data_IF_933600350990
#
_entry.id   IF_933600350990
#
_cell.length_a   1.000
_cell.length_b   1.000
_cell.length_c   1.000
_cell.angle_alpha   90.00
_cell.angle_beta   90.00
_cell.angle_gamma   90.00
#
_symmetry.space_group_name_H-M   'P 1'
#
loop_
_entity.id
_entity.type
_entity.pdbx_description
1 polymer ?
#
# COMPACT_ATOMS: atom_id res chain seq x y z
N UNK A 1 7.93 -9.90 1.11
CA UNK A 1 8.41 -8.90 0.29
C UNK A 1 8.39 -8.80 -1.05
N UNK A 2 7.94 -8.02 -1.44
CA UNK A 2 8.25 -7.79 -3.07
C UNK A 2 7.92 -6.41 -3.61
N UNK A 3 8.34 -5.51 -4.35
CA UNK A 3 8.42 -3.77 -4.79
C UNK A 3 8.25 -3.83 -6.63
N UNK A 4 7.55 -3.31 -7.03
CA UNK A 4 6.53 -2.45 -8.20
C UNK A 4 7.77 -1.30 -8.43
N UNK A 5 8.12 -0.54 -9.67
CA UNK A 5 7.97 0.22 -9.75
C UNK A 5 6.54 0.70 -10.72
N UNK A 6 5.93 2.32 -10.77
CA UNK A 6 5.31 2.55 -11.54
C UNK A 6 4.96 4.26 -11.46
N UNK A 7 4.44 4.51 -12.53
CA UNK A 7 4.67 5.94 -13.13
C UNK A 7 3.01 6.55 -13.35
N UNK A 8 2.33 5.88 -12.66
CA UNK A 8 0.86 6.27 -12.31
C UNK A 8 0.76 7.18 -10.94
N UNK A 9 -0.44 7.25 -10.90
CA UNK A 9 -0.52 8.14 -10.04
C UNK A 9 -1.05 7.85 -8.73
N UNK A 10 0.66 7.47 -7.53
CA UNK A 10 0.25 7.14 -6.35
C UNK A 10 -0.79 7.08 -5.61
N UNK A 11 -1.50 8.23 -5.60
CA UNK A 11 -2.82 8.75 -4.65
C UNK A 11 -3.67 8.42 -5.22
N UNK A 12 -4.08 8.22 -6.98
CA UNK A 12 -5.34 7.52 -6.68
C UNK A 12 -5.48 6.02 -6.59
N UNK A 13 -3.82 5.17 -6.80
CA UNK A 13 -3.97 3.70 -6.82
C UNK A 13 -4.10 3.83 -5.13
N UNK A 14 -3.62 4.38 -3.96
CA UNK A 14 -4.04 4.34 -3.17
C UNK A 14 -5.06 4.67 -2.45
N UNK A 15 -6.18 4.89 -2.68
CA UNK A 15 -7.38 5.10 -2.87
C UNK A 15 -8.25 4.09 -3.28
N UNK A 16 -7.99 3.59 -4.31
CA UNK A 16 -8.56 2.30 -4.64
C UNK A 16 -8.84 1.26 -4.29
N UNK A 17 -6.96 1.26 -3.78
CA UNK A 17 -6.66 0.20 -2.69
C UNK A 17 -7.31 -0.17 -1.73
N UNK A 18 -7.39 0.83 -1.04
CA UNK A 18 -7.52 1.11 0.61
C UNK A 18 -9.43 0.78 0.45
N UNK A 19 -9.91 1.37 -0.83
CA UNK A 19 -11.95 1.19 -1.28
C UNK A 19 -11.69 -0.57 -1.38
N UNK A 20 -10.94 -1.03 -2.32
CA UNK A 20 -10.75 -2.57 -2.33
C UNK A 20 -10.60 -3.41 -1.42
N UNK A 21 -9.68 -2.96 -0.82
CA UNK A 21 -9.16 -3.28 0.61
C UNK A 21 -10.56 -3.98 1.83
N UNK A 22 -10.87 -2.96 1.97
CA UNK A 22 -12.11 -2.53 2.90
C UNK A 22 -13.48 -3.42 2.18
N UNK A 23 -13.48 -3.56 1.14
CA UNK A 23 -14.66 -4.31 0.34
C UNK A 23 -14.24 -5.81 0.22
N UNK A 24 -12.91 -6.04 0.45
CA UNK A 24 -12.40 -7.41 0.34
C UNK A 24 -12.46 -8.30 2.06
N UNK A 25 -12.71 -7.09 2.87
CA UNK A 25 -12.76 -7.68 4.45
C UNK A 25 -11.33 -7.98 4.93
N UNK A 26 -10.33 -6.67 4.20
CA UNK A 26 -9.29 -6.66 4.99
C UNK A 26 -9.06 -5.14 5.38
N UNK A 27 -9.63 -5.25 6.51
CA UNK A 27 -9.67 -3.88 7.07
C UNK A 27 -8.33 -2.87 7.29
N UNK A 28 -8.23 -1.60 6.62
CA UNK A 28 -7.29 -0.67 6.22
C UNK A 28 -7.17 -0.15 7.82
N UNK A 29 -6.16 0.30 8.73
CA UNK A 29 -5.85 -0.20 9.71
C UNK A 29 -5.11 1.46 9.75
N UNK A 30 -4.04 1.91 8.77
CA UNK A 30 -3.55 3.34 8.22
C UNK A 30 -3.78 3.32 6.93
N UNK A 31 -4.44 4.54 6.37
CA UNK A 31 -4.55 4.95 5.07
C UNK A 31 -3.48 5.74 4.42
N UNK A 32 -3.49 6.01 3.61
CA UNK A 32 -2.85 7.18 2.28
C UNK A 32 -2.76 8.23 2.86
N UNK A 33 -4.18 8.51 3.69
CA UNK A 33 -3.43 10.07 4.48
C UNK A 33 -3.41 10.09 5.43
N UNK A 34 -2.85 9.39 6.17
CA UNK A 34 -1.39 9.27 7.31
C UNK A 34 -0.04 10.30 6.72
N UNK A 35 -0.51 11.40 6.72
CA UNK A 35 0.56 12.44 5.91
C UNK A 35 1.89 12.14 6.83
N UNK A 36 2.74 11.45 7.49
CA UNK A 36 3.74 11.01 7.66
C UNK A 36 4.50 9.66 6.80
N UNK A 37 3.57 8.74 6.25
CA UNK A 37 4.16 7.75 5.51
C UNK A 37 3.10 7.42 4.35
N UNK A 38 3.53 7.81 3.14
CA UNK A 38 2.16 7.10 1.96
C UNK A 38 2.61 5.60 2.43
N UNK A 39 1.74 4.74 2.94
CA UNK A 39 1.74 3.74 3.31
C UNK A 39 0.05 3.22 3.75
N UNK A 40 -0.44 2.04 3.24
CA UNK A 40 -1.24 1.45 3.85
C UNK A 40 -1.13 -0.04 4.52
N UNK A 41 -1.39 0.04 5.47
CA UNK A 41 -1.67 -0.54 7.01
C UNK A 41 -2.71 -1.85 7.07
N UNK A 42 -2.60 -3.08 6.91
CA UNK A 42 -3.73 -3.78 6.11
C UNK A 42 -3.98 -5.60 7.56
N UNK A 43 -4.96 -5.88 7.55
CA UNK A 43 -4.92 -6.98 7.85
C UNK A 43 -5.99 -7.82 7.94
N UNK A 44 -6.40 -9.16 8.48
CA UNK A 44 -7.47 -10.44 7.65
C UNK A 44 -7.17 -11.73 7.27
N UNK A 45 -8.29 -11.99 7.11
CA UNK A 45 -8.31 -13.68 6.56
C UNK A 45 -6.59 -14.34 5.95
N UNK A 46 -6.06 -14.63 6.71
CA UNK A 46 -5.42 -14.80 6.51
C UNK A 46 -3.45 -14.51 6.25
N UNK A 47 -4.02 -13.05 6.91
CA UNK A 47 -2.63 -12.10 6.78
C UNK A 47 -2.91 -11.37 8.23
N UNK A 48 -2.08 -12.06 8.86
CA UNK A 48 -1.54 -11.15 10.68
C UNK A 48 -1.67 -9.87 10.19
N UNK A 49 -0.37 -9.34 9.33
CA UNK A 49 -0.10 -7.73 8.87
C UNK A 49 0.28 -7.37 7.52
N UNK A 50 0.00 -6.73 6.89
CA UNK A 50 0.53 -6.38 5.85
C UNK A 50 0.79 -4.64 5.38
N UNK A 51 1.95 -4.46 4.90
CA UNK A 51 2.24 -2.83 4.78
C UNK A 51 2.55 -3.08 3.16
N UNK A 52 2.16 -1.75 3.01
CA UNK A 52 2.02 -0.86 1.48
C UNK A 52 2.75 0.30 1.98
N UNK A 53 4.45 0.68 0.69
CA UNK A 53 5.15 1.96 0.75
C UNK A 53 4.95 2.39 0.09
N UNK A 54 5.13 3.57 -0.40
CA UNK A 54 5.92 3.80 -1.50
C UNK A 54 7.15 4.74 -1.20
N UNK A 55 8.01 4.90 -1.64
CA UNK A 55 9.75 5.53 -1.69
C UNK A 55 8.95 6.50 -2.83
N UNK A 56 9.35 8.10 -2.83
CA UNK A 56 10.02 8.35 -3.28
C UNK A 56 10.37 8.39 -4.83
N UNK A 57 10.47 8.84 -6.26
CA UNK A 57 10.69 8.93 -6.78
C UNK A 57 12.20 8.49 -6.84
N UNK A 58 12.70 7.10 -8.12
CA UNK A 58 13.79 7.31 -8.69
C UNK A 58 14.47 7.99 -9.60
N UNK A 59 15.29 8.08 -10.17
CA UNK A 59 15.93 9.18 -11.06
C UNK A 59 15.10 9.24 -12.09
N UNK A 60 14.84 8.04 -12.33
CA UNK A 60 13.31 7.62 -14.18
C UNK A 60 12.05 7.95 -13.87
N UNK A 61 11.98 9.21 -12.84
CA UNK A 61 10.69 9.20 -12.54
C UNK A 61 9.57 8.25 -12.00
N UNK A 62 9.51 7.57 -12.08
CA UNK A 62 8.66 6.19 -11.36
C UNK A 62 8.81 6.29 -9.35
N UNK A 63 7.53 5.68 -9.26
CA UNK A 63 7.25 5.67 -7.73
C UNK A 63 7.75 3.83 -7.74
N UNK A 64 8.36 3.62 -6.58
CA UNK A 64 8.64 2.53 -6.11
C UNK A 64 7.82 2.40 -5.07
N UNK A 65 6.85 1.03 -5.32
CA UNK A 65 5.66 0.55 -4.40
C UNK A 65 6.12 -0.76 -3.74
N UNK A 66 6.73 -0.59 -2.38
CA UNK A 66 7.03 -1.90 -1.67
C UNK A 66 5.78 -2.84 -0.96
N UNK A 67 5.54 -4.06 -1.38
CA UNK A 67 4.35 -4.90 -0.56
C UNK A 67 5.28 -5.81 0.65
N UNK A 68 4.69 -5.71 1.51
CA UNK A 68 5.04 -6.96 2.67
C UNK A 68 3.92 -7.31 3.21
N UNK A 69 3.77 -8.52 3.75
CA UNK A 69 2.65 -9.32 3.78
C UNK A 69 3.48 -10.39 5.11
N UNK A 70 2.65 -10.30 6.53
CA UNK A 70 2.91 -11.64 7.14
C UNK A 70 1.35 -12.67 7.65
N UNK A 71 1.91 -14.14 7.27
CA UNK A 71 0.59 -14.89 7.54
C UNK A 71 0.48 -15.00 8.59
N UNK A 72 -0.74 -15.36 9.23
CA UNK A 72 -1.11 -16.12 10.71
C UNK A 72 -1.54 -17.25 10.13
#
# INVERSE_FOLDING_TARGET
>A
MFSIATGDDVDALFTDWQESLNGSGYPVTQGADDLLDRSIEFSGPGIANAKIIVSPTSEDGRSIIEFDATRD
#
